data_IF_822845390349
#
_entry.id   IF_822845390349
#
_cell.length_a   1.000
_cell.length_b   1.000
_cell.length_c   1.000
_cell.angle_alpha   90.00
_cell.angle_beta   90.00
_cell.angle_gamma   90.00
#
_symmetry.space_group_name_H-M   'P 1'
#
loop_
_entity.id
_entity.type
_entity.pdbx_description
1 polymer ?
#
# COMPACT_ATOMS: atom_id res chain seq x y z
N UNK A 1 24.11 7.06 -15.26
CA UNK A 1 24.75 7.91 -15.76
C UNK A 1 25.27 6.41 -16.26
N UNK A 2 25.30 6.50 -17.95
CA UNK A 2 25.28 5.59 -18.74
C UNK A 2 27.10 5.14 -18.97
N UNK A 3 26.97 3.26 -19.15
CA UNK A 3 28.53 2.96 -19.22
C UNK A 3 29.26 3.08 -20.35
N UNK A 4 28.85 3.58 -21.32
CA UNK A 4 29.45 4.73 -22.17
C UNK A 4 30.40 5.89 -21.75
N UNK A 5 29.45 6.78 -20.76
CA UNK A 5 30.04 8.43 -20.23
C UNK A 5 31.52 7.91 -19.16
N UNK A 6 31.01 6.57 -18.81
CA UNK A 6 32.28 6.24 -17.76
C UNK A 6 32.71 5.88 -18.62
N UNK A 7 33.23 4.96 -19.49
CA UNK A 7 34.31 4.54 -20.27
C UNK A 7 35.02 5.36 -20.96
N UNK A 8 34.49 6.58 -21.77
CA UNK A 8 34.83 7.50 -22.58
C UNK A 8 35.79 7.85 -21.16
N UNK A 9 35.23 8.43 -19.67
CA UNK A 9 35.97 9.43 -19.11
C UNK A 9 37.68 8.33 -18.66
N UNK A 10 37.06 7.36 -17.97
CA UNK A 10 37.97 6.29 -18.10
C UNK A 10 39.41 5.99 -19.14
N UNK A 11 38.87 5.87 -20.17
CA UNK A 11 39.90 6.15 -21.40
C UNK A 11 40.11 7.26 -21.57
N UNK A 12 39.91 8.65 -21.60
CA UNK A 12 40.73 10.01 -21.79
C UNK A 12 41.37 10.26 -20.13
N UNK A 13 41.24 9.72 -19.21
CA UNK A 13 41.84 9.71 -17.73
C UNK A 13 43.34 8.65 -18.20
N UNK A 14 43.15 7.34 -18.97
CA UNK A 14 44.45 7.04 -19.04
C UNK A 14 45.05 7.30 -20.58
N UNK A 15 44.64 7.76 -21.41
CA UNK A 15 45.39 8.44 -21.99
C UNK A 15 46.35 10.00 -21.70
N UNK A 16 45.56 10.31 -20.78
CA UNK A 16 46.32 11.44 -20.38
C UNK A 16 47.64 10.76 -18.85
N UNK A 17 47.65 9.95 -18.39
CA UNK A 17 48.52 9.55 -17.96
C UNK A 17 49.54 8.90 -18.44
N UNK A 18 48.99 8.43 -19.79
CA UNK A 18 50.20 7.73 -20.43
C UNK A 18 51.00 8.52 -21.65
N UNK A 19 50.40 9.87 -21.59
CA UNK A 19 50.96 10.82 -21.74
C UNK A 19 51.84 12.22 -21.01
N UNK A 20 51.44 12.04 -20.03
CA UNK A 20 52.08 12.46 -18.77
C UNK A 20 53.23 11.55 -18.09
N UNK A 21 53.28 10.34 -18.27
CA UNK A 21 54.25 9.43 -17.95
C UNK A 21 55.23 9.53 -19.03
N UNK A 22 55.47 9.78 -20.34
CA UNK A 22 56.06 9.93 -21.60
C UNK A 22 56.78 10.94 -21.11
N UNK A 23 56.05 12.05 -20.69
CA UNK A 23 56.64 13.49 -20.95
C UNK A 23 57.24 13.60 -19.21
N UNK A 24 56.99 12.85 -18.51
CA UNK A 24 57.88 12.43 -17.44
C UNK A 24 58.87 11.74 -17.35
N UNK A 25 58.95 10.54 -18.25
CA UNK A 25 60.30 9.57 -18.73
C UNK A 25 61.07 10.29 -19.75
N UNK A 26 61.00 11.41 -20.20
CA UNK A 26 61.99 11.89 -20.91
C UNK A 26 62.77 13.00 -19.26
N UNK A 27 62.39 13.25 -18.60
CA UNK A 27 62.88 14.06 -17.89
C UNK A 27 63.56 13.45 -16.64
N UNK A 28 63.54 11.74 -16.51
CA UNK A 28 64.43 11.30 -15.58
C UNK A 28 65.67 11.11 -16.26
N UNK A 29 66.23 11.08 -16.86
CA UNK A 29 67.76 10.96 -17.37
C UNK A 29 68.36 11.83 -16.84
N UNK A 30 67.95 13.10 -16.16
CA UNK A 30 68.64 14.14 -16.06
C UNK A 30 69.07 14.20 -14.57
N UNK A 31 67.95 13.71 -13.60
CA UNK A 31 68.43 13.36 -12.01
C UNK A 31 67.18 12.61 -11.55
N UNK A 32 67.29 11.26 -11.46
CA UNK A 32 66.70 10.19 -11.03
C UNK A 32 65.92 10.20 -9.69
N UNK A 33 66.13 11.13 -8.77
CA UNK A 33 65.76 11.49 -7.92
C UNK A 33 65.50 10.25 -6.72
N UNK A 34 66.21 9.89 -5.79
CA UNK A 34 66.18 9.02 -4.56
C UNK A 34 65.20 9.49 -3.52
N UNK A 35 64.60 8.21 -3.18
CA UNK A 35 63.45 7.84 -1.76
C UNK A 35 64.45 7.14 -0.79
N UNK A 36 64.65 8.31 0.35
CA UNK A 36 64.75 7.70 1.07
C UNK A 36 64.58 6.95 2.74
N UNK A 37 63.50 5.71 3.07
CA UNK A 37 63.02 5.57 4.24
C UNK A 37 63.63 4.98 4.92
N UNK A 38 63.91 6.29 6.01
CA UNK A 38 64.92 5.81 7.59
C UNK A 38 63.90 5.31 8.36
N UNK A 39 63.86 4.38 9.01
CA UNK A 39 63.13 3.95 10.19
C UNK A 39 63.60 3.18 11.35
N UNK A 40 63.91 3.50 12.13
CA UNK A 40 64.52 2.28 13.54
C UNK A 40 65.95 2.00 13.09
N UNK A 41 66.90 2.49 12.15
CA UNK A 41 68.00 2.28 12.01
C UNK A 41 68.05 1.49 10.79
N UNK A 42 67.03 1.18 10.07
CA UNK A 42 67.10 0.33 8.50
C UNK A 42 66.90 1.87 7.55
N UNK A 43 67.51 1.96 6.96
CA UNK A 43 68.13 2.52 5.63
C UNK A 43 67.65 1.81 4.41
N UNK A 44 66.51 2.01 3.74
CA UNK A 44 65.85 1.56 2.60
C UNK A 44 66.35 2.55 1.05
N UNK A 45 67.13 3.12 0.35
CA UNK A 45 67.18 3.65 -0.17
C UNK A 45 66.71 3.19 -1.86
N UNK A 46 65.29 3.92 -2.54
CA UNK A 46 64.74 3.38 -3.79
C UNK A 46 64.72 4.41 -4.79
N UNK A 47 64.93 4.43 -6.10
CA UNK A 47 64.57 5.25 -6.94
C UNK A 47 63.23 5.71 -6.53
N UNK A 48 63.38 6.98 -6.71
CA UNK A 48 61.78 7.58 -6.48
C UNK A 48 60.64 6.90 -7.61
N UNK A 49 61.27 6.40 -8.62
CA UNK A 49 60.69 5.94 -9.77
C UNK A 49 60.14 4.21 -9.37
N UNK A 50 60.85 3.58 -8.76
CA UNK A 50 60.49 2.77 -8.13
C UNK A 50 59.66 2.68 -6.94
N UNK A 51 59.73 4.04 -5.80
CA UNK A 51 58.44 3.78 -4.98
C UNK A 51 57.73 4.40 -5.83
N UNK A 52 57.40 5.25 -6.68
CA UNK A 52 55.80 5.69 -7.86
C UNK A 52 55.35 4.09 -8.07
N UNK A 53 55.73 3.51 -8.66
CA UNK A 53 55.20 2.33 -9.12
C UNK A 53 54.86 1.49 -8.68
N UNK A 54 55.63 1.24 -7.53
CA UNK A 54 55.11 0.03 -6.57
C UNK A 54 53.61 0.49 -5.67
N UNK A 55 53.72 2.27 -5.08
CA UNK A 55 52.72 2.51 -4.64
C UNK A 55 51.10 2.39 -5.84
N UNK A 56 51.47 2.61 -7.23
CA UNK A 56 50.61 2.38 -7.82
C UNK A 56 49.61 0.97 -8.08
N UNK A 57 51.21 0.02 -8.11
CA UNK A 57 50.63 -1.20 -8.13
C UNK A 57 49.82 -1.58 -6.80
N UNK A 58 50.20 -1.45 -5.72
CA UNK A 58 49.37 -1.43 -5.07
C UNK A 58 48.33 -0.84 -4.64
N UNK A 59 48.08 0.33 -5.17
CA UNK A 59 46.55 1.09 -5.28
C UNK A 59 45.57 0.59 -6.17
N UNK A 60 46.10 0.10 -7.26
CA UNK A 60 45.33 -0.93 -8.31
C UNK A 60 44.84 -2.14 -7.87
N UNK A 61 46.17 -2.80 -7.04
CA UNK A 61 45.43 -3.77 -6.26
C UNK A 61 44.56 -4.18 -5.18
N UNK A 62 44.87 -2.49 -4.64
CA UNK A 62 43.37 -2.64 -3.50
C UNK A 62 42.15 -2.07 -4.13
N UNK A 63 42.42 -1.37 -5.56
CA UNK A 63 40.99 -1.12 -5.94
C UNK A 63 40.18 -2.27 -6.44
N UNK A 64 41.00 -3.26 -6.99
CA UNK A 64 40.62 -4.60 -7.59
C UNK A 64 39.69 -5.18 -6.34
N UNK A 65 40.79 -5.46 -5.61
CA UNK A 65 40.30 -6.27 -4.30
C UNK A 65 38.91 -6.11 -3.66
N UNK A 66 39.06 -4.16 -3.77
CA UNK A 66 37.96 -3.83 -2.34
C UNK A 66 36.33 -3.82 -3.86
N UNK A 67 37.02 -3.21 -5.38
CA UNK A 67 35.61 -3.81 -6.00
C UNK A 67 35.00 -4.56 -6.24
N UNK A 68 36.09 -5.77 -6.37
CA UNK A 68 35.67 -6.99 -6.59
C UNK A 68 34.42 -7.98 -5.47
N UNK A 69 34.92 -7.33 -3.76
CA UNK A 69 34.21 -7.25 -2.83
C UNK A 69 32.70 -6.72 -2.38
N UNK A 70 33.08 -5.70 -3.21
CA UNK A 70 31.49 -5.06 -3.12
C UNK A 70 30.64 -5.51 -4.75
N UNK A 71 31.55 -5.97 -5.19
CA UNK A 71 30.45 -6.73 -6.96
C UNK A 71 30.22 -8.11 -6.14
N UNK A 72 31.14 -8.77 -5.49
CA UNK A 72 30.78 -10.26 -4.96
C UNK A 72 29.42 -10.34 -4.11
N UNK A 73 29.37 -9.41 -3.51
CA UNK A 73 28.81 -9.13 -2.09
C UNK A 73 27.36 -8.72 -2.78
N UNK A 74 27.30 -8.49 -3.83
CA UNK A 74 25.41 -7.37 -4.00
C UNK A 74 24.70 -8.69 -5.01
N UNK A 75 25.49 -9.55 -5.57
CA UNK A 75 25.07 -10.45 -6.31
C UNK A 75 24.43 -12.01 -5.83
N UNK A 76 24.70 -12.20 -5.14
CA UNK A 76 23.82 -13.00 -4.24
C UNK A 76 22.26 -12.90 -3.71
N UNK A 77 22.43 -11.55 -3.08
CA UNK A 77 21.34 -10.49 -2.65
C UNK A 77 19.98 -10.56 -3.62
N UNK A 78 20.80 -10.51 -4.53
CA UNK A 78 19.68 -10.33 -5.93
C UNK A 78 19.04 -11.11 -6.35
N UNK A 79 20.06 -12.57 -6.59
CA UNK A 79 19.59 -13.44 -7.20
C UNK A 79 18.61 -14.32 -6.16
N UNK A 80 19.09 -14.51 -4.70
CA UNK A 80 17.77 -14.85 -4.31
C UNK A 80 16.86 -14.33 -3.92
N UNK A 81 16.95 -13.23 -3.84
CA UNK A 81 15.05 -11.85 -4.14
C UNK A 81 14.84 -12.40 -5.66
N UNK A 82 15.33 -13.13 -6.15
CA UNK A 82 14.48 -13.16 -8.02
C UNK A 82 14.35 -14.77 -7.85
N UNK A 83 14.99 -15.27 -7.02
CA UNK A 83 14.39 -17.06 -7.10
C UNK A 83 13.35 -17.02 -6.33
N UNK A 84 13.31 -16.23 -4.59
CA UNK A 84 12.05 -16.23 -4.41
C UNK A 84 10.82 -15.99 -4.93
N UNK A 85 10.79 -14.38 -6.01
CA UNK A 85 9.39 -14.13 -6.87
C UNK A 85 9.47 -15.09 -7.61
N UNK A 86 10.28 -16.11 -8.48
CA UNK A 86 10.24 -16.93 -9.38
C UNK A 86 9.51 -18.35 -8.82
N UNK A 87 9.41 -18.43 -7.28
CA UNK A 87 9.01 -19.57 -6.75
C UNK A 87 7.02 -19.32 -6.39
N UNK A 88 6.99 -17.97 -5.89
CA UNK A 88 6.27 -17.62 -5.39
C UNK A 88 4.83 -17.88 -7.05
N UNK A 89 5.39 -17.29 -8.09
CA UNK A 89 4.63 -17.22 -9.46
C UNK A 89 3.94 -18.34 -10.08
N UNK A 90 5.00 -19.57 -9.54
CA UNK A 90 4.52 -21.32 -9.89
C UNK A 90 4.08 -21.74 -9.24
N UNK A 91 3.49 -21.32 -8.18
CA UNK A 91 2.73 -21.96 -7.07
C UNK A 91 1.49 -21.78 -7.11
N UNK A 92 1.23 -20.62 -7.36
CA UNK A 92 -0.28 -19.55 -7.67
C UNK A 92 -0.73 -20.35 -9.07
N UNK A 93 -0.43 -20.11 -10.27
CA UNK A 93 -0.59 -21.27 -11.10
C UNK A 93 -1.22 -22.38 -11.00
N UNK A 94 -0.84 -23.08 -10.10
CA UNK A 94 -1.49 -24.29 -9.92
C UNK A 94 -2.59 -24.44 -9.07
N UNK A 95 -3.10 -23.67 -8.62
CA UNK A 95 -4.01 -23.33 -7.94
C UNK A 95 -4.91 -22.62 -8.25
N UNK A 96 -4.70 -21.77 -9.34
CA UNK A 96 -5.76 -21.72 -10.72
C UNK A 96 -6.20 -22.41 -11.64
N UNK A 97 -4.89 -23.16 -11.97
CA UNK A 97 -5.06 -24.33 -13.46
C UNK A 97 -6.36 -25.57 -12.60
N UNK A 98 -6.10 -25.18 -11.27
CA UNK A 98 -6.72 -26.77 -9.98
C UNK A 98 -8.19 -26.44 -10.29
N UNK A 99 -8.34 -24.74 -9.96
CA UNK A 99 -9.79 -24.45 -10.17
C UNK A 99 -10.37 -24.57 -11.59
N UNK A 100 -9.55 -24.05 -12.76
CA UNK A 100 -10.01 -24.28 -13.83
C UNK A 100 -10.62 -25.59 -14.09
N UNK A 101 -9.65 -26.80 -13.82
CA UNK A 101 -10.28 -28.17 -13.69
C UNK A 101 -11.63 -28.81 -13.09
N UNK A 102 -11.46 -28.43 -11.98
CA UNK A 102 -12.91 -28.17 -11.40
C UNK A 102 -14.10 -27.03 -12.16
N UNK A 103 -14.19 -26.40 -12.71
CA UNK A 103 -14.62 -25.66 -13.68
C UNK A 103 -15.28 -26.33 -14.50
N UNK A 104 -14.33 -27.12 -15.20
CA UNK A 104 -14.58 -28.48 -16.64
C UNK A 104 -14.89 -29.35 -16.31
N UNK A 105 -15.47 -29.94 -14.66
CA UNK A 105 -15.94 -31.00 -14.23
C UNK A 105 -14.72 -32.42 -14.56
N UNK A 106 -13.82 -31.63 -14.28
CA UNK A 106 -12.44 -32.94 -14.47
C UNK A 106 -11.65 -32.99 -13.22
N UNK A 107 -12.44 -33.55 -12.17
CA UNK A 107 -11.75 -33.82 -10.64
C UNK A 107 -10.41 -34.59 -10.47
N UNK A 108 -10.10 -35.50 -11.23
CA UNK A 108 -9.24 -36.15 -11.59
C UNK A 108 -7.73 -35.42 -11.75
N UNK A 109 -7.56 -34.37 -13.13
CA UNK A 109 -7.01 -33.38 -13.31
C UNK A 109 -6.69 -32.56 -12.58
N UNK A 110 -7.53 -31.88 -11.79
CA UNK A 110 -7.36 -30.73 -10.52
C UNK A 110 -6.78 -31.14 -9.44
N UNK A 111 -7.20 -32.86 -8.64
CA UNK A 111 -6.48 -33.02 -7.85
C UNK A 111 -5.13 -33.54 -8.40
N UNK A 112 -4.67 -33.69 -9.68
CA UNK A 112 -2.93 -34.19 -9.86
C UNK A 112 -2.43 -32.97 -9.64
N UNK A 113 -3.13 -31.94 -9.69
CA UNK A 113 -2.17 -30.77 -10.23
C UNK A 113 -2.20 -29.93 -8.47
N UNK A 114 -3.66 -30.34 -7.99
CA UNK A 114 -3.71 -30.04 -6.63
C UNK A 114 -3.12 -30.91 -5.56
N UNK A 115 -2.88 -31.98 -5.56
CA UNK A 115 -2.02 -32.65 -4.59
C UNK A 115 -0.71 -33.05 -4.24
N UNK A 116 0.08 -31.79 -4.67
CA UNK A 116 1.23 -31.02 -4.62
C UNK A 116 1.72 -30.08 -3.23
N UNK A 117 2.39 -29.72 -2.84
CA UNK A 117 2.95 -28.91 -1.70
C UNK A 117 1.52 -28.18 -1.35
N UNK A 118 1.02 -27.48 -0.90
CA UNK A 118 0.82 -26.20 -0.96
C UNK A 118 1.40 -25.35 0.21
N UNK A 119 2.03 -25.63 0.90
CA UNK A 119 2.77 -24.51 1.81
C UNK A 119 3.66 -23.58 0.84
N UNK A 120 4.28 -23.87 -0.40
CA UNK A 120 5.10 -22.79 -1.47
C UNK A 120 3.31 -22.07 -1.79
N UNK A 121 2.30 -22.08 -1.78
CA UNK A 121 1.16 -21.60 -1.95
C UNK A 121 0.63 -20.09 -1.72
N UNK A 122 0.26 -18.93 -2.17
CA UNK A 122 0.06 -17.70 -1.86
C UNK A 122 -1.57 -17.78 -1.15
N UNK A 123 -2.19 -18.79 -1.55
CA UNK A 123 -3.64 -18.97 -0.70
C UNK A 123 -3.45 -20.46 -0.02
N UNK A 124 -2.90 -21.34 0.84
CA UNK A 124 -2.29 -22.15 1.26
C UNK A 124 -4.09 -23.06 1.88
N UNK A 125 -4.93 -22.06 2.05
CA UNK A 125 -6.20 -22.71 2.98
C UNK A 125 -7.07 -23.37 1.23
N UNK A 126 -7.37 -21.95 0.40
CA UNK A 126 -8.31 -22.25 -0.32
C UNK A 126 -7.28 -23.37 -1.55
N UNK A 127 -6.37 -23.64 -1.37
CA UNK A 127 -5.55 -24.71 -2.14
C UNK A 127 -6.32 -26.11 -1.67
N UNK A 128 -5.60 -26.36 -0.36
CA UNK A 128 -6.44 -27.18 0.47
C UNK A 128 -7.97 -27.71 -0.03
N UNK A 129 -8.94 -26.41 0.09
CA UNK A 129 -10.44 -26.48 -0.10
C UNK A 129 -10.57 -27.32 -1.38
N UNK A 130 -9.93 -26.70 -2.71
CA UNK A 130 -10.04 -27.32 -3.63
C UNK A 130 -9.67 -28.99 -4.17
N UNK A 131 -8.71 -28.93 -2.89
CA UNK A 131 -8.16 -30.45 -2.97
C UNK A 131 -9.23 -31.48 -2.75
N UNK A 132 -10.00 -30.75 -1.59
CA UNK A 132 -10.55 -31.03 -0.74
C UNK A 132 -11.86 -31.70 -1.68
N UNK A 133 -12.51 -30.70 -2.45
CA UNK A 133 -13.58 -30.93 -3.62
C UNK A 133 -13.43 -31.80 -4.60
N UNK A 134 -11.77 -31.84 -5.08
CA UNK A 134 -11.67 -32.68 -6.30
C UNK A 134 -11.66 -34.02 -5.66
N UNK A 135 -11.11 -33.92 -4.07
CA UNK A 135 -11.01 -35.47 -3.74
C UNK A 135 -12.55 -36.57 -3.68
N UNK A 136 -13.06 -35.20 -3.26
CA UNK A 136 -15.05 -35.82 -2.86
C UNK A 136 -15.66 -35.96 -4.13
N UNK A 137 -15.19 -35.59 -5.40
CA UNK A 137 -15.89 -35.61 -6.75
C UNK A 137 -15.42 -36.98 -6.96
N UNK A 138 -14.14 -37.40 -6.34
CA UNK A 138 -14.03 -39.06 -7.03
C UNK A 138 -13.94 -40.16 -5.82
N UNK A 139 -14.81 -39.69 -5.17
CA UNK A 139 -15.13 -40.84 -4.05
C UNK A 139 -14.17 -41.07 -3.16
N UNK A 140 -13.04 -40.28 -2.66
CA UNK A 140 -12.11 -40.50 -2.39
C UNK A 140 -12.41 -39.61 -1.08
N UNK A 141 -13.19 -40.24 0.14
CA UNK A 141 -13.90 -39.10 1.10
C UNK A 141 -12.53 -39.58 2.38
N UNK A 142 -11.95 -40.54 2.34
CA UNK A 142 -11.29 -40.06 3.35
C UNK A 142 -9.59 -39.50 3.43
N UNK A 143 -9.17 -38.99 2.10
CA UNK A 143 -8.31 -38.30 1.29
C UNK A 143 -8.93 -36.34 1.30
N UNK A 144 -10.72 -36.29 1.37
CA UNK A 144 -11.38 -35.52 1.19
C UNK A 144 -11.18 -34.66 2.28
N UNK A 145 -11.56 -35.36 3.44
CA UNK A 145 -11.49 -35.03 4.85
C UNK A 145 -10.38 -34.33 5.47
N UNK A 146 -8.48 -35.29 4.92
CA UNK A 146 -8.15 -34.84 5.61
C UNK A 146 -7.34 -33.56 4.57
N UNK A 147 -7.96 -33.18 3.73
CA UNK A 147 -7.55 -32.14 3.09
C UNK A 147 -8.35 -31.29 3.73
N UNK A 148 -9.46 -31.44 3.65
CA UNK A 148 -10.53 -30.04 4.35
C UNK A 148 -9.72 -29.59 6.41
N UNK A 149 -9.97 -30.59 6.92
CA UNK A 149 -9.30 -30.67 8.20
C UNK A 149 -7.77 -29.52 8.24
N UNK A 150 -7.03 -29.91 7.02
CA UNK A 150 -5.61 -28.83 6.70
C UNK A 150 -6.20 -27.58 6.17
N UNK A 151 -7.36 -27.80 5.73
CA UNK A 151 -7.74 -26.19 5.01
C UNK A 151 -8.51 -25.10 6.64
N UNK A 152 -9.33 -26.01 7.23
CA UNK A 152 -9.70 -25.31 8.81
C UNK A 152 -8.57 -24.71 9.37
N UNK A 153 -7.63 -25.70 9.52
CA UNK A 153 -6.70 -25.30 10.36
C UNK A 153 -6.04 -24.06 9.56
N UNK A 154 -5.54 -23.73 8.61
CA UNK A 154 -5.32 -22.91 7.90
C UNK A 154 -6.37 -21.63 7.79
N UNK A 155 -7.65 -21.98 7.19
CA UNK A 155 -8.91 -20.55 7.56
C UNK A 155 -8.75 -20.24 9.02
N UNK A 156 -8.53 -20.85 9.80
CA UNK A 156 -8.78 -20.30 11.50
C UNK A 156 -7.63 -19.27 11.40
N UNK A 157 -6.75 -19.21 11.25
CA UNK A 157 -5.60 -18.15 11.14
C UNK A 157 -5.93 -16.67 10.14
N UNK A 158 -6.86 -17.29 9.01
CA UNK A 158 -7.36 -16.04 8.53
C UNK A 158 -7.98 -15.02 9.09
N UNK A 159 -7.75 -13.45 9.34
CA UNK A 159 -8.35 -12.41 10.06
C UNK A 159 -9.38 -12.55 9.12
N UNK A 160 -10.57 -12.80 10.20
CA UNK A 160 -12.21 -12.89 9.32
C UNK A 160 -12.50 -11.13 8.71
N UNK A 161 -13.23 -11.20 8.02
CA UNK A 161 -13.29 -10.06 7.15
C UNK A 161 -13.66 -9.11 8.23
N UNK A 162 -13.46 -7.68 8.49
CA UNK A 162 -13.97 -6.78 9.86
C UNK A 162 -15.36 -6.92 9.20
N UNK A 163 -16.47 -7.19 9.90
CA UNK A 163 -17.59 -6.72 10.09
C UNK A 163 -17.60 -5.51 10.11
N UNK A 164 -18.26 -5.06 8.50
CA UNK A 164 -18.50 -3.61 8.44
C UNK A 164 -19.67 -3.06 9.13
N UNK A 165 -19.92 -2.47 10.52
CA UNK A 165 -21.24 -2.94 10.83
C UNK A 165 -22.09 -1.55 9.79
N UNK A 166 -22.86 -1.79 9.09
CA UNK A 166 -24.10 -1.60 8.27
C UNK A 166 -24.80 -0.52 9.02
N UNK A 167 -24.95 0.51 8.46
CA UNK A 167 -26.06 1.70 9.22
C UNK A 167 -27.40 1.07 8.82
N UNK A 168 -27.89 1.64 10.29
CA UNK A 168 -28.86 0.44 10.38
C UNK A 168 -29.91 1.27 9.62
N UNK A 169 -31.13 0.74 9.01
CA UNK A 169 -32.24 0.94 8.00
C UNK A 169 -33.43 1.59 9.18
N UNK A 170 -33.37 1.71 10.25
CA UNK A 170 -34.86 2.25 10.98
C UNK A 170 -33.85 3.13 11.87
N UNK A 171 -34.94 4.53 12.26
CA UNK A 171 -34.27 5.46 13.04
C UNK A 171 -33.67 5.38 14.60
N UNK A 172 -34.77 4.70 15.25
CA UNK A 172 -34.10 4.31 16.39
C UNK A 172 -33.14 3.71 16.47
N UNK A 173 -32.67 2.97 15.66
CA UNK A 173 -31.34 1.68 16.01
C UNK A 173 -30.14 2.69 15.68
N UNK A 174 -30.18 3.31 14.53
CA UNK A 174 -29.37 4.82 13.68
C UNK A 174 -29.15 5.16 14.93
N UNK A 175 -29.71 5.94 15.62
CA UNK A 175 -29.51 7.02 16.76
C UNK A 175 -29.16 6.47 18.07
N UNK A 176 -29.26 5.52 18.42
CA UNK A 176 -28.34 4.41 19.09
C UNK A 176 -27.36 3.92 19.35
N UNK A 177 -27.22 3.88 17.46
CA UNK A 177 -25.85 3.76 16.86
C UNK A 177 -24.95 4.51 17.32
N UNK A 178 -25.67 5.84 16.50
CA UNK A 178 -24.46 7.33 16.73
C UNK A 178 -24.83 7.80 18.11
N UNK A 179 -25.22 7.25 19.05
CA UNK A 179 -25.38 7.73 20.52
C UNK A 179 -24.01 6.97 20.77
N UNK A 180 -24.03 5.81 20.30
CA UNK A 180 -22.26 4.82 21.17
C UNK A 180 -21.14 5.18 20.26
N UNK A 181 -21.43 5.57 18.71
CA UNK A 181 -19.77 5.98 18.40
C UNK A 181 -20.66 6.59 17.36
N UNK A 182 -19.82 8.18 17.09
CA UNK A 182 -20.32 8.83 16.26
C UNK A 182 -19.28 8.87 14.81
N UNK A 183 -20.20 8.73 14.01
CA UNK A 183 -20.09 8.69 12.54
C UNK A 183 -21.12 10.16 11.70
N UNK A 184 -20.10 11.03 11.19
CA UNK A 184 -20.95 11.58 10.37
C UNK A 184 -21.41 11.30 8.69
N UNK A 185 -20.69 10.58 8.76
CA UNK A 185 -21.45 9.58 7.02
C UNK A 185 -23.05 8.85 7.66
N UNK A 186 -22.64 8.39 9.35
CA UNK A 186 -24.19 8.13 9.15
C UNK A 186 -25.59 8.93 9.85
N UNK A 187 -24.50 10.24 10.42
CA UNK A 187 -25.10 11.61 10.80
C UNK A 187 -26.16 11.84 10.04
N UNK A 188 -26.26 12.14 8.32
CA UNK A 188 -26.54 12.34 7.33
C UNK A 188 -28.01 11.66 7.10
N UNK A 189 -27.79 9.79 7.32
CA UNK A 189 -29.14 8.98 7.51
C UNK A 189 -30.12 9.58 8.25
N UNK A 190 -30.08 10.31 9.19
CA UNK A 190 -31.05 10.72 10.11
C UNK A 190 -31.78 11.29 9.68
N UNK A 191 -32.00 11.95 8.58
CA UNK A 191 -32.76 12.65 7.72
C UNK A 191 -33.63 11.57 6.84
N UNK A 192 -33.83 10.87 6.36
CA UNK A 192 -33.87 9.66 5.37
C UNK A 192 -34.62 8.26 6.28
N UNK A 193 -33.33 7.82 6.67
CA UNK A 193 -33.99 6.68 7.83
C UNK A 193 -34.91 6.46 8.55
N UNK A 194 -36.51 5.39 8.31
CA UNK A 194 -37.58 5.46 9.05
C UNK A 194 -38.82 6.08 8.86
N UNK A 195 -39.52 6.27 9.04
CA UNK A 195 -40.98 6.58 8.35
C UNK A 195 -41.26 7.62 9.73
N UNK A 196 -40.73 8.00 10.03
CA UNK A 196 -41.08 8.79 11.62
C UNK A 196 -40.89 10.17 11.00
N UNK A 197 -42.09 10.97 11.36
CA UNK A 197 -42.53 12.53 11.07
C UNK A 197 -41.21 13.44 11.26
N UNK A 198 -41.21 14.02 10.20
CA UNK A 198 -39.97 15.32 10.07
C UNK A 198 -39.92 16.21 11.92
N UNK A 199 -40.98 16.42 12.51
CA UNK A 199 -40.86 16.96 13.50
C UNK A 199 -40.22 16.37 14.74
N UNK A 200 -40.86 14.99 15.07
CA UNK A 200 -40.42 14.18 15.92
C UNK A 200 -39.15 13.57 15.88
N UNK A 201 -38.94 13.26 14.45
CA UNK A 201 -37.06 13.22 14.29
C UNK A 201 -36.54 14.63 14.72
N UNK A 202 -36.54 15.62 14.33
CA UNK A 202 -35.98 16.98 15.30
C UNK A 202 -35.96 16.76 16.55
N UNK A 203 -37.44 16.42 17.26
CA UNK A 203 -37.01 16.18 18.30
C UNK A 203 -36.33 15.39 19.20
N UNK A 204 -35.91 14.28 18.72
CA UNK A 204 -35.15 13.37 18.84
C UNK A 204 -33.42 13.58 18.83
N UNK A 205 -33.33 14.52 17.36
CA UNK A 205 -32.12 14.78 17.58
C UNK A 205 -31.23 16.06 18.79
N UNK A 206 -32.58 16.60 19.39
CA UNK A 206 -31.88 17.84 20.34
C UNK A 206 -30.89 16.84 21.53
N UNK A 207 -30.94 15.56 21.77
CA UNK A 207 -29.92 14.33 22.52
C UNK A 207 -28.99 14.29 22.08
N UNK A 208 -28.51 14.61 20.77
CA UNK A 208 -27.30 14.62 20.33
C UNK A 208 -26.73 16.06 20.67
N UNK A 209 -27.52 17.14 20.01
CA UNK A 209 -26.69 17.92 19.54
C UNK A 209 -26.18 18.72 20.95
N UNK A 210 -26.08 18.15 22.18
CA UNK A 210 -25.02 18.48 23.42
C UNK A 210 -23.97 18.51 23.13
N UNK A 211 -24.33 16.92 22.23
CA UNK A 211 -22.59 15.89 22.64
C UNK A 211 -21.90 16.38 21.53
N UNK A 212 -22.68 16.97 20.53
CA UNK A 212 -21.89 16.93 19.23
C UNK A 212 -21.36 18.53 18.53
N UNK A 213 -21.88 19.33 19.56
CA UNK A 213 -21.55 20.50 18.63
C UNK A 213 -21.26 21.31 17.92
N UNK A 214 -20.17 20.40 16.75
CA UNK A 214 -19.18 20.72 16.20
C UNK A 214 -19.26 20.18 14.91
N UNK A 215 -20.47 19.04 14.66
CA UNK A 215 -20.46 18.38 13.79
C UNK A 215 -21.86 19.58 12.48
N UNK A 216 -20.72 18.87 11.83
CA UNK A 216 -21.52 19.86 10.44
C UNK A 216 -22.98 18.78 9.77
N UNK A 217 -22.42 17.53 9.92
CA UNK A 217 -23.42 16.45 9.39
C UNK A 217 -24.98 16.68 10.18
N UNK A 218 -24.92 17.16 11.21
CA UNK A 218 -26.19 17.02 12.43
C UNK A 218 -26.74 18.19 12.04
N UNK A 219 -25.92 19.57 12.17
CA UNK A 219 -26.45 21.25 11.96
C UNK A 219 -27.30 20.77 10.34
N UNK A 220 -26.83 20.01 9.40
CA UNK A 220 -26.90 19.96 8.66
C UNK A 220 -28.52 19.42 8.28
N UNK A 221 -28.62 17.94 8.88
CA UNK A 221 -29.86 17.75 9.17
C UNK A 221 -30.63 18.28 9.82
N UNK A 222 -30.31 18.91 10.94
CA UNK A 222 -31.44 19.49 11.80
C UNK A 222 -32.22 20.91 11.50
N UNK A 223 -31.08 21.30 10.32
CA UNK A 223 -31.44 22.61 9.71
C UNK A 223 -32.74 22.10 8.70
N UNK A 224 -32.31 20.61 7.72
CA UNK A 224 -33.56 20.27 6.99
C UNK A 224 -34.49 19.60 7.93
N UNK A 225 -34.64 18.76 9.03
CA UNK A 225 -35.58 18.62 9.49
C UNK A 225 -36.53 20.14 10.12
N UNK A 226 -35.88 20.89 10.22
CA UNK A 226 -36.63 21.97 10.62
C UNK A 226 -37.28 22.93 9.31
N UNK A 227 -36.93 23.27 8.29
CA UNK A 227 -37.29 23.41 7.12
C UNK A 227 -38.57 22.67 6.82
N UNK A 228 -38.59 21.29 6.56
CA UNK A 228 -39.63 20.03 6.49
C UNK A 228 -40.73 20.31 7.24
N UNK A 229 -40.40 20.65 8.29
CA UNK A 229 -41.53 21.07 10.00
C UNK A 229 -42.21 22.08 9.47
N UNK A 230 -40.83 23.25 8.79
CA UNK A 230 -42.08 24.71 8.62
C UNK A 230 -41.54 25.43 9.60
N UNK A 231 -40.36 25.02 10.48
CA UNK A 231 -39.80 26.15 11.68
C UNK A 231 -38.54 26.68 11.00
N UNK A 232 -38.86 28.00 10.10
CA UNK A 232 -38.18 28.48 9.76
C UNK A 232 -37.19 29.36 10.09
N UNK A 233 -37.06 29.44 11.93
CA UNK A 233 -36.24 30.61 12.73
C UNK A 233 -35.68 29.48 12.99
N UNK A 234 -36.09 27.94 13.29
CA UNK A 234 -34.76 27.01 14.10
C UNK A 234 -34.04 26.62 12.84
N UNK A 235 -34.40 26.55 11.25
CA UNK A 235 -33.99 26.05 10.11
C UNK A 235 -32.61 27.21 9.99
N UNK A 236 -32.84 28.51 10.12
CA UNK A 236 -31.90 29.80 9.93
C UNK A 236 -30.86 29.51 11.31
N UNK A 237 -30.98 28.93 12.22
CA UNK A 237 -30.16 29.13 13.60
C UNK A 237 -29.13 27.80 13.27
N UNK A 238 -29.49 26.91 12.63
CA UNK A 238 -28.90 25.34 12.28
C UNK A 238 -27.98 25.82 10.65
N UNK A 239 -28.58 26.40 9.77
CA UNK A 239 -27.61 27.21 8.98
C UNK A 239 -26.92 27.79 9.30
N UNK A 240 -27.27 28.37 10.00
CA UNK A 240 -25.75 29.84 10.23
C UNK A 240 -24.62 28.64 11.16
N UNK A 241 -24.86 28.11 12.04
CA UNK A 241 -24.18 26.99 12.64
C UNK A 241 -23.50 26.32 11.90
N UNK A 242 -23.87 25.56 10.77
CA UNK A 242 -23.71 24.55 9.72
C UNK A 242 -22.54 25.64 9.22
N UNK A 243 -23.19 26.73 8.55
CA UNK A 243 -22.31 27.48 7.82
C UNK A 243 -21.23 28.20 8.39
N UNK A 244 -20.89 27.97 9.97
CA UNK A 244 -19.85 28.80 10.75
C UNK A 244 -18.73 27.12 11.02
N UNK A 245 -19.39 26.49 10.74
CA UNK A 245 -18.09 25.21 11.13
C UNK A 245 -17.43 24.74 9.67
N UNK A 246 -18.46 24.60 8.87
CA UNK A 246 -17.51 24.37 7.15
C UNK A 246 -18.59 24.87 6.06
N UNK A 247 -18.17 26.24 5.68
CA UNK A 247 -18.81 27.04 4.76
C UNK A 247 -18.28 26.60 3.55
N UNK A 248 -17.53 25.70 3.60
CA UNK A 248 -17.04 25.06 1.70
C UNK A 248 -17.95 24.06 1.75
N UNK A 249 -18.22 23.43 2.60
CA UNK A 249 -19.02 22.23 2.39
C UNK A 249 -20.27 22.14 1.32
N UNK A 250 -20.14 21.19 0.95
CA UNK A 250 -21.42 20.85 -0.63
C UNK A 250 -22.59 21.03 0.03
N UNK A 251 -22.54 20.28 0.81
CA UNK A 251 -24.31 20.34 1.31
C UNK A 251 -24.61 21.74 2.38
N UNK A 252 -23.48 21.97 2.67
CA UNK A 252 -24.02 23.23 3.32
C UNK A 252 -24.44 24.57 2.59
N UNK A 253 -23.47 24.38 1.41
CA UNK A 253 -23.83 25.49 0.25
C UNK A 253 -25.17 25.00 -0.45
N UNK A 254 -25.97 23.31 -0.77
CA UNK A 254 -26.47 23.52 -1.04
C UNK A 254 -27.93 23.90 0.33
N UNK A 255 -27.83 23.72 1.63
CA UNK A 255 -28.71 24.10 2.54
C UNK A 255 -29.24 25.39 2.44
N UNK A 256 -28.10 26.57 1.98
CA UNK A 256 -27.90 28.18 1.60
C UNK A 256 -29.34 28.06 0.14
N UNK A 257 -29.13 27.37 -0.90
CA UNK A 257 -29.86 27.25 -1.75
C UNK A 257 -30.89 27.00 -1.81
N UNK A 258 -31.45 26.23 -0.42
CA UNK A 258 -32.95 25.72 -0.36
C UNK A 258 -33.45 26.46 0.81
N UNK A 259 -33.01 26.79 1.35
CA UNK A 259 -33.60 28.33 2.32
C UNK A 259 -34.06 29.86 1.37
N UNK A 260 -33.00 29.92 0.53
CA UNK A 260 -33.51 30.47 -0.69
C UNK A 260 -35.22 30.50 -1.11
N UNK A 261 -34.89 29.31 -1.99
CA UNK A 261 -35.62 29.09 -3.57
C UNK A 261 -36.69 28.26 -2.77
N UNK A 262 -36.60 27.17 -1.86
CA UNK A 262 -37.00 26.22 -1.14
C UNK A 262 -36.76 24.86 -1.91
N UNK A 263 -37.38 23.64 -1.39
CA UNK A 263 -36.96 22.41 -1.76
C UNK A 263 -37.45 22.06 -3.36
N UNK A 264 -36.82 22.05 -4.04
CA UNK A 264 -36.99 21.17 -5.37
C UNK A 264 -36.42 19.97 -6.00
N UNK A 265 -37.25 19.43 -6.31
CA UNK A 265 -36.76 17.82 -7.10
C UNK A 265 -35.11 18.03 -7.18
N UNK A 266 -34.69 19.19 -8.16
CA UNK A 266 -33.28 19.23 -8.71
C UNK A 266 -32.44 19.37 -7.49
N UNK A 267 -32.72 20.22 -6.63
CA UNK A 267 -31.86 20.25 -5.37
C UNK A 267 -31.61 18.58 -4.80
N UNK A 268 -33.13 17.91 -4.62
CA UNK A 268 -32.98 16.89 -3.73
C UNK A 268 -31.84 15.97 -4.68
N UNK A 269 -32.37 15.78 -6.04
CA UNK A 269 -31.17 14.74 -6.85
C UNK A 269 -29.73 15.19 -7.18
N UNK A 270 -29.48 16.66 -6.93
CA UNK A 270 -28.15 16.91 -6.41
C UNK A 270 -27.57 16.66 -4.91
N UNK A 271 -28.72 16.58 -4.28
CA UNK A 271 -27.83 16.40 -2.86
C UNK A 271 -27.85 13.98 -2.80
N UNK A 272 -28.38 13.55 -3.41
CA UNK A 272 -28.47 12.43 -3.08
C UNK A 272 -27.09 12.03 -4.08
N UNK A 273 -26.67 12.55 -5.49
CA UNK A 273 -25.61 12.91 -5.68
C UNK A 273 -23.94 12.56 -5.18
N UNK A 274 -24.00 14.10 -4.29
CA UNK A 274 -23.49 14.80 -2.96
C UNK A 274 -23.03 13.35 -2.24
N UNK A 275 -24.02 12.63 -1.34
CA UNK A 275 -23.92 11.95 -0.50
C UNK A 275 -23.57 10.35 -0.84
N UNK A 276 -23.72 10.22 -2.17
CA UNK A 276 -23.01 9.15 -2.77
C UNK A 276 -21.39 9.22 -2.59
N UNK A 277 -20.87 10.77 -3.01
CA UNK A 277 -19.77 10.85 -3.20
C UNK A 277 -18.85 11.15 -2.00
N UNK A 278 -19.69 11.44 -0.71
CA UNK A 278 -19.44 10.91 0.83
C UNK A 278 -19.73 9.79 1.22
N UNK A 279 -19.58 8.85 0.86
CA UNK A 279 -19.94 7.29 1.19
C UNK A 279 -18.59 6.54 1.00
#
# INVERSE_FOLDING_TARGET
MSRFVRLSIWLGILGALLALGLYLGDRVKADPGYVLFAYGGYTIEMSLWAFVICFLAITVALWVLFGLGGALGRLPLNLLRAWGRMRHRKADSRLVEGALWLRRDEPARALSVLKKDASSESLPALHWLLASEAARRLEQLDESERYLESAERLMASIPKAIEHDSMPTEFKPLLKSLKKQWREDWALGLETVGDDDPLSRLASLNSLAKAQAESVALEVVQARLALASGLEAEARHHIDRANQLDPSNPLVLLLRVESETGRTAALEDLRHRLLQDLA
#
